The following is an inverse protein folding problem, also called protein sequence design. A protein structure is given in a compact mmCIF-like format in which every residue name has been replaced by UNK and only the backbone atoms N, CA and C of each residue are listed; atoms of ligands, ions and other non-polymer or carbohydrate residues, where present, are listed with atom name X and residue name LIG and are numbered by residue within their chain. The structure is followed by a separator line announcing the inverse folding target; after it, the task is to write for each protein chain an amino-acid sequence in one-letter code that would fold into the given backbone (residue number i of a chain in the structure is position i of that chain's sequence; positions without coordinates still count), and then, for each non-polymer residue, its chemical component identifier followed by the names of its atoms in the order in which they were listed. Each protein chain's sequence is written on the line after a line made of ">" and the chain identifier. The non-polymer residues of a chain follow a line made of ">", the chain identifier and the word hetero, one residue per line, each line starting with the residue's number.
data_IF_460835836207
#
_entry.id   IF_460835836207
#
_cell.length_a   1.000
_cell.length_b   1.000
_cell.length_c   1.000
_cell.angle_alpha   90.00
_cell.angle_beta   90.00
_cell.angle_gamma   90.00
#
_symmetry.space_group_name_H-M   'P 1'
#
loop_
_entity.id
_entity.type
_entity.pdbx_description
1 polymer ?
#
# COMPACT_ATOMS: atom_id res chain seq x y z
N UNK A 1 18.43 33.71 -8.15
CA UNK A 1 18.94 32.57 -9.12
C UNK A 1 18.67 31.56 -8.32
N UNK A 2 17.28 30.91 -9.02
CA UNK A 2 16.30 29.75 -8.78
C UNK A 2 17.31 28.61 -9.29
N UNK A 3 18.02 27.91 -8.61
CA UNK A 3 18.62 26.62 -8.95
C UNK A 3 17.44 25.40 -9.08
N UNK A 4 16.86 25.67 -10.18
CA UNK A 4 15.67 24.81 -10.12
C UNK A 4 17.19 23.64 -10.74
N UNK A 5 17.41 22.39 -10.65
CA UNK A 5 18.14 21.16 -10.79
C UNK A 5 16.99 20.70 -11.41
N UNK A 6 17.47 20.24 -12.76
CA UNK A 6 17.05 19.58 -13.92
C UNK A 6 16.28 18.15 -13.51
N UNK A 7 16.00 17.74 -12.31
CA UNK A 7 15.87 16.04 -11.77
C UNK A 7 14.55 16.23 -11.64
N UNK A 8 13.94 17.48 -11.71
CA UNK A 8 12.56 16.87 -11.62
C UNK A 8 11.42 16.83 -13.07
N UNK A 9 11.62 15.54 -13.69
CA UNK A 9 11.08 15.10 -14.69
C UNK A 9 10.15 14.28 -13.93
N UNK A 10 8.25 14.73 -13.83
CA UNK A 10 7.67 14.34 -12.85
C UNK A 10 7.13 12.91 -13.27
N UNK A 11 7.91 12.19 -14.77
CA UNK A 11 7.55 10.46 -14.49
C UNK A 11 7.98 9.68 -13.86
N UNK A 12 9.17 10.19 -12.81
CA UNK A 12 9.68 9.11 -12.28
C UNK A 12 9.09 9.42 -10.56
N UNK A 13 8.16 10.20 -10.37
CA UNK A 13 7.29 9.61 -9.51
C UNK A 13 5.92 8.48 -9.40
N UNK A 14 5.59 7.52 -9.03
CA UNK A 14 6.46 6.83 -7.50
C UNK A 14 6.26 5.51 -7.43
N UNK A 15 7.71 5.00 -7.83
CA UNK A 15 7.85 3.70 -7.55
C UNK A 15 6.93 2.96 -6.38
N UNK A 16 6.49 3.40 -5.49
CA UNK A 16 6.69 2.69 -4.42
C UNK A 16 5.07 2.60 -4.23
N UNK A 17 4.47 3.55 -4.99
CA UNK A 17 2.40 3.56 -4.92
C UNK A 17 2.55 2.97 -6.40
N UNK A 18 3.12 2.57 -6.81
CA UNK A 18 2.90 2.05 -8.41
C UNK A 18 3.34 0.55 -8.78
N UNK A 19 4.21 0.12 -7.56
CA UNK A 19 4.71 -1.17 -7.37
C UNK A 19 3.62 -2.35 -7.12
N UNK A 20 2.76 -1.83 -7.30
CA UNK A 20 1.53 -3.05 -7.51
C UNK A 20 1.24 -3.19 -8.55
N UNK A 21 1.03 -4.49 -9.38
CA UNK A 21 1.29 -4.89 -10.79
C UNK A 21 0.71 -4.22 -11.63
N UNK A 22 1.45 -3.83 -12.66
CA UNK A 22 1.02 -3.22 -14.25
C UNK A 22 0.36 -4.42 -14.45
N UNK A 23 0.86 -5.61 -14.69
CA UNK A 23 0.42 -7.02 -15.29
C UNK A 23 0.59 -8.09 -14.44
N UNK A 24 0.20 -8.87 -14.01
CA UNK A 24 0.30 -9.83 -13.50
C UNK A 24 1.56 -10.80 -12.53
N UNK A 25 2.40 -9.66 -12.22
CA UNK A 25 3.41 -9.87 -11.62
C UNK A 25 3.30 -10.15 -10.06
N UNK A 26 4.34 -11.17 -9.36
CA UNK A 26 4.37 -11.42 -8.08
C UNK A 26 4.66 -10.47 -7.31
N UNK A 27 4.50 -10.20 -6.42
CA UNK A 27 5.53 -9.41 -5.88
C UNK A 27 7.46 -9.73 -5.58
N UNK A 28 7.51 -10.40 -5.55
CA UNK A 28 9.31 -11.12 -6.12
C UNK A 28 9.37 -10.36 -7.69
N UNK A 29 8.89 -10.35 -8.62
CA UNK A 29 8.77 -9.45 -10.13
C UNK A 29 9.15 -8.07 -9.84
N UNK A 30 8.02 -7.66 -9.07
CA UNK A 30 8.01 -6.42 -8.59
C UNK A 30 9.51 -5.57 -7.59
N UNK A 31 9.87 -6.65 -6.72
CA UNK A 31 11.11 -6.40 -5.77
C UNK A 31 12.47 -6.17 -7.17
N UNK A 32 12.54 -7.09 -7.81
CA UNK A 32 13.46 -7.57 -9.22
C UNK A 32 13.40 -5.80 -9.70
N UNK A 33 12.01 -5.52 -10.20
CA UNK A 33 11.78 -4.51 -11.36
C UNK A 33 12.68 -3.28 -10.61
N UNK A 34 12.23 -2.88 -9.05
CA UNK A 34 12.16 -2.26 -8.37
C UNK A 34 14.14 -1.92 -8.30
N UNK A 35 14.91 -3.17 -7.97
CA UNK A 35 16.14 -3.36 -7.98
C UNK A 35 17.00 -2.99 -9.57
N UNK A 36 16.46 -2.98 -10.64
CA UNK A 36 16.75 -2.90 -11.88
C UNK A 36 16.64 -1.59 -11.96
N UNK A 37 15.17 -0.80 -10.90
CA UNK A 37 15.20 1.02 -11.49
C UNK A 37 16.38 1.90 -10.64
N UNK A 38 17.02 1.05 -9.89
CA UNK A 38 17.75 1.28 -8.81
C UNK A 38 19.37 1.21 -8.97
N UNK A 39 19.51 0.70 -10.00
CA UNK A 39 20.66 0.09 -10.99
C UNK A 39 20.84 1.03 -11.84
N UNK A 40 20.01 1.39 -12.64
CA UNK A 40 19.60 2.71 -13.55
C UNK A 40 20.11 3.93 -12.81
N UNK A 41 19.25 4.27 -12.21
CA UNK A 41 18.88 5.63 -11.32
C UNK A 41 20.94 5.47 -10.56
N UNK A 42 21.38 4.86 -10.51
CA UNK A 42 23.01 4.66 -9.85
C UNK A 42 23.91 4.79 -11.30
N UNK A 43 23.41 4.07 -12.20
CA UNK A 43 24.10 4.55 -13.63
C UNK A 43 23.91 6.14 -14.07
N UNK A 44 22.70 6.29 -13.84
CA UNK A 44 22.99 7.88 -14.30
C UNK A 44 23.34 8.61 -13.37
N UNK A 45 23.31 8.78 -12.34
CA UNK A 45 23.51 9.81 -11.15
C UNK A 45 22.15 10.22 -11.10
N UNK A 46 20.88 9.42 -11.23
CA UNK A 46 19.23 9.83 -10.30
C UNK A 46 19.39 9.46 -9.33
N UNK A 47 18.93 10.18 -8.32
CA UNK A 47 18.42 10.37 -6.98
C UNK A 47 17.29 8.94 -7.31
N UNK A 48 17.09 7.73 -6.37
CA UNK A 48 15.91 7.00 -6.24
C UNK A 48 14.75 7.18 -4.89
N UNK A 49 13.97 7.48 -5.67
CA UNK A 49 13.12 8.24 -4.21
C UNK A 49 11.77 6.84 -4.04
N UNK A 50 11.64 6.39 -2.85
CA UNK A 50 10.81 5.22 -2.45
C UNK A 50 9.54 5.99 -2.09
N UNK A 51 8.54 6.30 -2.59
CA UNK A 51 7.29 6.48 -1.79
C UNK A 51 6.64 5.66 -0.88
N UNK A 52 6.42 5.62 0.12
CA UNK A 52 6.38 4.27 0.91
C UNK A 52 5.06 5.18 1.99
N UNK A 53 4.26 5.95 1.20
CA UNK A 53 3.09 6.67 2.23
C UNK A 53 2.13 5.76 2.40
N UNK A 54 1.82 4.76 1.17
CA UNK A 54 0.85 3.90 1.53
C UNK A 54 1.72 2.36 2.12
N UNK A 55 2.87 1.94 1.64
CA UNK A 55 3.32 0.49 1.86
C UNK A 55 4.29 0.46 3.33
N UNK A 56 4.88 1.57 3.96
CA UNK A 56 5.64 1.69 4.39
C UNK A 56 4.62 1.81 6.21
N UNK A 57 5.78 1.26 6.97
CA UNK A 57 4.90 1.67 8.62
C UNK A 57 4.33 0.23 8.45
N UNK A 58 5.17 -1.13 7.91
CA UNK A 58 4.85 -2.36 8.95
C UNK A 58 4.24 -3.22 7.73
N UNK A 59 3.59 -2.39 6.85
CA UNK A 59 2.32 -2.99 6.23
C UNK A 59 2.53 -4.30 5.16
N UNK A 60 4.37 -4.02 4.91
CA UNK A 60 4.58 -5.65 4.06
C UNK A 60 5.45 -6.93 4.90
N UNK A 61 5.25 -6.91 6.24
CA UNK A 61 5.81 -7.56 7.45
C UNK A 61 7.31 -6.95 7.95
N UNK A 62 7.89 -5.64 7.21
CA UNK A 62 8.77 -4.74 7.42
C UNK A 62 8.72 -3.80 7.21
N UNK A 63 9.25 -2.64 8.22
CA UNK A 63 9.22 -1.60 8.25
C UNK A 63 8.75 -0.55 7.80
N UNK A 64 10.03 -0.87 6.52
CA UNK A 64 9.91 0.11 5.09
C UNK A 64 9.76 -1.23 4.02
N UNK A 65 8.98 -1.00 3.24
CA UNK A 65 8.74 -1.38 2.19
C UNK A 65 10.07 -1.95 1.02
N UNK A 66 10.67 -0.86 0.82
CA UNK A 66 11.72 -0.87 0.09
C UNK A 66 13.24 -1.48 0.91
N UNK A 67 12.95 -1.90 2.54
CA UNK A 67 14.08 -2.92 3.05
C UNK A 67 13.72 -4.52 2.54
N UNK A 68 12.69 -4.68 1.88
CA UNK A 68 12.68 -6.02 0.58
C UNK A 68 13.82 -5.88 -0.65
N UNK A 69 14.60 -4.85 -1.15
CA UNK A 69 15.67 -4.77 -1.75
C UNK A 69 16.90 -5.39 -1.63
N UNK A 70 17.08 -5.28 -0.23
CA UNK A 70 18.09 -5.36 0.56
C UNK A 70 19.06 -4.38 0.55
N UNK A 71 20.42 -4.36 1.64
CA UNK A 71 20.66 -3.61 2.13
C UNK A 71 21.99 -2.60 0.58
N UNK A 72 21.98 -3.21 -0.60
CA UNK A 72 22.60 -2.45 -1.51
C UNK A 72 21.91 -2.15 -2.25
N UNK A 73 20.25 -1.83 -2.17
CA UNK A 73 19.44 -1.11 -3.12
C UNK A 73 18.88 -0.38 -2.26
N UNK A 74 18.83 0.21 -1.17
CA UNK A 74 18.14 1.06 -0.27
C UNK A 74 18.16 2.52 -1.27
N UNK A 75 16.79 3.36 -0.81
CA UNK A 75 17.20 4.25 -1.66
C UNK A 75 17.67 5.25 -1.11
N UNK A 76 17.68 6.54 -1.87
CA UNK A 76 18.43 7.68 -1.60
C UNK A 76 17.22 8.87 -0.17
N UNK A 77 15.57 8.47 -0.60
CA UNK A 77 15.37 9.23 0.12
C UNK A 77 14.04 7.97 0.26
N UNK A 78 12.92 8.39 1.29
CA UNK A 78 11.72 7.51 1.23
C UNK A 78 10.82 8.65 1.77
N UNK A 79 9.48 8.65 1.31
CA UNK A 79 7.94 9.59 2.27
C UNK A 79 7.80 8.76 2.35
N UNK A 80 7.46 8.88 3.82
CA UNK A 80 6.27 8.12 4.83
C UNK A 80 5.16 9.09 5.53
N UNK A 81 4.22 8.68 5.23
CA UNK A 81 2.74 9.32 5.85
C UNK A 81 1.18 8.26 6.74
N UNK A 82 0.54 8.67 6.67
CA UNK A 82 -0.60 7.57 6.61
C UNK A 82 -0.67 6.71 8.40
N UNK A 83 -0.10 5.58 7.67
CA UNK A 83 0.21 4.74 8.96
C UNK A 83 1.04 5.17 9.85
N UNK A 84 1.81 5.41 9.44
CA UNK A 84 3.50 5.97 10.45
C UNK A 84 3.03 6.45 12.24
N UNK A 85 1.86 7.76 12.29
CA UNK A 85 1.12 7.41 13.16
C UNK A 85 0.10 6.84 13.51
N UNK A 86 -0.18 5.53 13.22
CA UNK A 86 -0.98 4.91 14.02
C UNK A 86 -2.33 5.27 13.49
N UNK A 87 -2.30 6.01 12.77
CA UNK A 87 -3.88 6.75 11.98
C UNK A 87 -4.18 7.59 13.00
N UNK A 88 -3.79 8.21 14.10
CA UNK A 88 -4.32 8.79 15.10
C UNK A 88 -4.05 10.71 14.95
N UNK A 89 -3.14 10.52 13.95
CA UNK A 89 -2.78 12.50 13.49
C UNK A 89 -1.80 12.29 12.20
N UNK A 90 -2.79 13.52 10.96
CA UNK A 90 -1.96 13.44 10.17
C UNK A 90 -0.70 14.43 10.55
N UNK A 91 0.24 13.42 9.29
CA UNK A 91 1.75 13.39 9.49
C UNK A 91 2.40 12.68 8.31
N UNK A 92 3.81 13.22 7.73
CA UNK A 92 4.15 12.88 6.88
C UNK A 92 5.81 13.31 7.63
N UNK A 93 6.57 12.45 6.73
CA UNK A 93 7.95 12.44 7.33
C UNK A 93 9.05 11.96 5.53
N UNK A 94 9.79 12.82 5.72
CA UNK A 94 11.37 12.10 4.47
C UNK A 94 12.11 11.67 5.24
N UNK A 95 12.65 10.76 4.70
CA UNK A 95 14.17 10.02 5.32
C UNK A 95 14.78 10.33 3.98
N UNK A 96 16.26 10.66 4.39
CA UNK A 96 17.38 10.27 3.46
C UNK A 96 19.04 10.23 4.05
N UNK A 97 19.61 9.92 3.36
CA UNK A 97 21.00 10.03 4.22
C UNK A 97 21.80 11.27 3.83
N UNK A 98 22.81 11.50 4.23
CA UNK A 98 23.43 12.74 4.56
C UNK A 98 23.72 13.38 3.62
N UNK A 99 24.06 12.20 1.87
CA UNK A 99 24.67 12.97 0.77
C UNK A 99 23.47 13.54 0.29
N UNK A 100 22.36 13.32 0.68
CA UNK A 100 21.41 13.85 -0.18
C UNK A 100 20.43 15.54 0.63
N UNK A 101 20.17 14.95 2.10
CA UNK A 101 19.21 15.62 3.15
C UNK A 101 20.34 16.09 4.36
N UNK A 102 21.65 16.19 4.70
CA UNK A 102 22.56 16.76 5.55
C UNK A 102 22.77 17.57 5.48
N UNK A 103 23.35 18.41 6.12
CA UNK A 103 23.74 20.31 6.37
C UNK A 103 24.26 21.05 5.11
N UNK A 104 24.70 20.48 4.34
CA UNK A 104 25.56 21.66 3.29
C UNK A 104 24.29 20.78 2.44
N UNK A 105 23.46 20.10 2.38
CA UNK A 105 21.88 19.82 1.24
C UNK A 105 21.16 20.79 1.51
N UNK A 106 20.53 21.11 2.69
CA UNK A 106 19.44 21.47 3.22
C UNK A 106 19.68 22.77 4.00
N UNK A 107 20.04 24.24 3.19
CA UNK A 107 20.53 24.72 4.79
C UNK A 107 19.05 25.06 5.22
N UNK A 108 19.42 26.16 6.32
CA UNK A 108 17.98 26.69 6.62
C UNK A 108 17.36 27.38 6.19
N UNK A 109 15.92 27.75 6.06
CA UNK A 109 15.08 28.41 5.43
C UNK A 109 14.92 27.85 3.82
N UNK A 110 15.26 26.44 3.50
CA UNK A 110 15.10 26.04 1.95
C UNK A 110 14.23 25.36 1.79
N UNK A 111 13.77 24.80 3.04
CA UNK A 111 12.55 23.86 3.37
C UNK A 111 11.72 24.09 4.64
N UNK A 112 10.20 23.98 4.78
CA UNK A 112 9.94 24.01 5.83
C UNK A 112 8.10 24.19 5.74
N UNK A 113 7.00 23.80 6.79
CA UNK A 113 5.82 23.93 6.84
C UNK A 113 5.27 24.41 7.88
N UNK A 114 3.85 24.96 8.07
CA UNK A 114 3.53 25.32 9.09
C UNK A 114 3.02 24.65 10.40
N UNK A 115 2.82 23.38 9.77
CA UNK A 115 2.95 22.07 10.60
C UNK A 115 4.08 21.18 11.01
N UNK A 116 5.36 21.63 9.77
CA UNK A 116 6.25 21.04 10.61
C UNK A 116 6.84 21.05 12.28
N UNK A 117 6.96 20.10 12.41
CA UNK A 117 7.27 19.55 13.99
C UNK A 117 6.30 19.47 14.75
N UNK A 118 4.94 19.63 14.58
CA UNK A 118 3.74 19.82 15.16
C UNK A 118 3.89 18.68 16.81
N UNK A 119 4.25 19.16 17.65
CA UNK A 119 4.08 18.03 18.88
C UNK A 119 3.50 16.72 18.93
N UNK A 120 2.21 16.85 18.36
CA UNK A 120 1.03 16.08 18.55
C UNK A 120 1.46 14.59 17.27
N UNK A 121 1.90 15.37 16.39
CA UNK A 121 2.59 14.54 15.35
C UNK A 121 3.38 13.63 15.42
N UNK A 122 4.59 14.27 15.94
CA UNK A 122 5.75 13.82 16.73
C UNK A 122 5.56 12.97 18.09
N UNK A 123 5.02 13.22 19.01
CA UNK A 123 4.10 11.86 19.77
C UNK A 123 3.26 10.94 19.74
N UNK A 124 2.51 10.84 18.58
CA UNK A 124 1.37 10.17 18.13
C UNK A 124 2.82 9.60 16.69
N UNK A 125 3.67 9.66 16.46
CA UNK A 125 4.27 8.95 15.74
C UNK A 125 5.45 7.61 16.69
N UNK A 126 6.37 8.58 17.53
CA UNK A 126 6.97 7.89 18.40
C UNK A 126 6.02 6.78 19.56
N UNK A 127 4.70 7.07 19.84
CA UNK A 127 3.78 6.12 20.40
C UNK A 127 3.20 5.22 19.82
N UNK A 128 3.35 5.30 17.97
CA UNK A 128 3.18 3.94 17.11
C UNK A 128 4.40 3.19 16.86
N UNK A 129 5.76 3.90 16.86
CA UNK A 129 6.59 2.82 17.09
C UNK A 129 7.07 2.19 18.00
N UNK A 130 6.33 2.61 19.32
CA UNK A 130 6.54 1.79 20.43
C UNK A 130 5.84 0.69 20.36
N UNK A 131 4.48 1.16 19.94
CA UNK A 131 3.35 -0.19 19.88
C UNK A 131 3.82 -1.38 18.86
N UNK A 132 4.60 -0.59 17.75
CA UNK A 132 5.21 -1.68 16.52
C UNK A 132 6.37 -2.60 17.60
N UNK A 133 6.48 -2.09 18.14
CA UNK A 133 8.08 -3.17 18.94
C UNK A 133 7.38 -3.93 20.27
N UNK A 134 6.46 -3.17 20.77
CA UNK A 134 5.29 -4.05 22.18
C UNK A 134 5.04 -5.02 21.37
N UNK A 135 3.42 -5.10 20.53
CA UNK A 135 3.17 -5.92 19.86
C UNK A 135 3.73 -6.58 18.86
N UNK A 136 4.53 -6.26 18.52
CA UNK A 136 5.51 -7.32 17.56
C UNK A 136 4.77 -7.18 16.02
N UNK A 137 4.11 -6.05 15.72
CA UNK A 137 3.16 -5.54 14.48
C UNK A 137 3.69 -6.40 13.29
N UNK A 138 5.43 -6.00 12.89
CA UNK A 138 5.91 -6.74 11.65
C UNK A 138 5.61 -7.96 11.29
N UNK A 139 5.94 -8.65 12.77
CA UNK A 139 6.03 -10.15 12.74
C UNK A 139 4.42 -10.48 12.30
N UNK A 140 3.31 -9.71 13.24
CA UNK A 140 1.89 -10.36 12.88
C UNK A 140 1.31 -9.65 11.51
N UNK A 141 1.88 -8.28 11.08
CA UNK A 141 1.63 -8.19 9.87
C UNK A 141 2.21 -9.75 8.65
N UNK A 142 3.22 -10.24 8.72
CA UNK A 142 3.31 -11.39 7.95
C UNK A 142 2.62 -12.81 8.62
N UNK A 143 2.28 -12.72 9.38
CA UNK A 143 0.99 -14.02 9.81
C UNK A 143 -0.48 -13.63 9.10
N UNK A 144 -0.93 -12.56 9.19
CA UNK A 144 -2.28 -12.03 8.47
C UNK A 144 -1.73 -12.56 7.44
N UNK A 145 -0.77 -12.05 6.59
CA UNK A 145 -0.37 -12.04 4.98
C UNK A 145 -0.42 -13.53 4.92
N UNK A 146 0.66 -14.54 5.73
CA UNK A 146 -0.34 -16.18 5.47
C UNK A 146 -1.09 -16.68 5.82
N UNK A 147 -1.90 -16.28 6.64
CA UNK A 147 -3.47 -16.79 6.56
C UNK A 147 -4.26 -16.45 5.79
N UNK A 148 -3.96 -15.19 5.62
CA UNK A 148 -4.69 -15.00 4.33
C UNK A 148 -4.29 -15.68 2.85
N UNK A 149 -3.44 -15.99 2.41
CA UNK A 149 -2.74 -16.65 1.53
C UNK A 149 -3.29 -18.26 1.30
N UNK A 150 -3.20 -18.62 2.65
CA UNK A 150 -3.78 -20.11 2.85
C UNK A 150 -5.22 -20.33 2.68
N UNK A 151 -5.74 -18.74 3.24
CA UNK A 151 -7.32 -19.19 2.69
C UNK A 151 -8.12 -18.95 1.84
N UNK A 152 -7.01 -17.82 1.02
CA UNK A 152 -7.67 -17.83 -0.60
C UNK A 152 -7.17 -18.96 -1.82
N UNK A 153 -6.11 -19.80 -1.23
CA UNK A 153 -5.77 -21.03 -2.13
C UNK A 153 -7.05 -21.59 -2.34
N UNK A 154 -8.09 -21.73 -1.49
CA UNK A 154 -9.14 -22.99 -1.93
C UNK A 154 -10.26 -22.03 -3.07
N UNK A 155 -9.82 -20.70 -2.62
CA UNK A 155 -10.87 -20.00 -3.58
C UNK A 155 -10.54 -20.45 -5.04
N UNK A 156 -12.33 -21.09 -5.83
CA UNK A 156 -12.46 -21.12 -7.07
C UNK A 156 -12.99 -20.59 -8.09
N UNK A 157 -13.39 -19.03 -7.71
CA UNK A 157 -14.66 -18.83 -8.80
C UNK A 157 -13.87 -18.04 -9.95
N UNK A 158 -14.64 -18.18 -10.69
CA UNK A 158 -14.18 -18.52 -12.55
C UNK A 158 -13.67 -17.11 -13.16
N UNK A 159 -14.58 -16.25 -12.46
CA UNK A 159 -14.36 -14.61 -11.99
C UNK A 159 -12.58 -14.09 -11.21
N UNK A 160 -12.33 -14.80 -10.73
CA UNK A 160 -10.70 -14.81 -9.73
C UNK A 160 -10.19 -14.46 -10.87
N UNK A 161 -8.80 -13.56 -11.41
CA UNK A 161 -8.00 -13.88 -12.61
C UNK A 161 -6.80 -14.44 -11.61
N UNK A 162 -6.63 -13.89 -10.45
CA UNK A 162 -5.48 -13.87 -9.25
C UNK A 162 -5.40 -13.67 -8.01
N UNK A 163 -4.58 -13.61 -7.21
CA UNK A 163 -4.90 -13.18 -5.38
C UNK A 163 -3.19 -12.84 -5.98
N UNK A 164 -2.63 -11.75 -4.91
CA UNK A 164 -1.66 -11.19 -4.43
C UNK A 164 -1.77 -10.83 -2.97
N UNK A 165 -0.63 -11.17 -2.62
CA UNK A 165 -0.33 -10.60 -0.92
C UNK A 165 0.67 -10.40 -0.40
N UNK A 166 1.44 -9.15 0.07
CA UNK A 166 2.26 -9.35 0.86
C UNK A 166 2.66 -8.41 2.38
N UNK A 167 2.48 -9.60 3.34
CA UNK A 167 2.25 -9.14 4.88
C UNK A 167 0.48 -9.00 4.58
N UNK A 168 -0.10 -7.97 5.74
CA UNK A 168 -1.15 -7.05 5.92
C UNK A 168 -1.92 -6.03 4.56
N UNK A 169 -1.15 -6.66 3.40
CA UNK A 169 -2.09 -5.64 1.93
C UNK A 169 -1.88 -7.39 1.17
N UNK A 170 -3.42 -6.81 0.23
CA UNK A 170 -3.64 -8.16 -0.45
C UNK A 170 -4.28 -6.96 -1.41
N UNK A 171 -4.52 -8.07 -2.73
CA UNK A 171 -5.12 -7.83 -3.38
C UNK A 171 -5.99 -9.25 -4.42
N UNK A 172 -7.46 -8.74 -5.21
CA UNK A 172 -7.76 -10.01 -5.27
C UNK A 172 -8.26 -9.40 -6.85
N UNK A 173 -7.68 -9.69 -7.82
CA UNK A 173 -7.51 -9.54 -9.21
C UNK A 173 -9.28 -10.37 -9.99
N UNK A 174 -10.38 -9.38 -10.39
CA UNK A 174 -11.22 -9.65 -11.02
C UNK A 174 -10.98 -9.77 -12.65
N UNK A 175 -11.20 -10.60 -13.35
CA UNK A 175 -11.62 -10.81 -14.92
C UNK A 175 -12.32 -9.91 -15.45
N UNK A 176 -12.32 -8.80 -16.26
CA UNK A 176 -13.34 -8.64 -16.68
C UNK A 176 -14.44 -9.41 -17.12
N UNK A 177 -15.79 -8.90 -16.87
CA UNK A 177 -17.09 -9.04 -17.14
C UNK A 177 -18.20 -8.64 -17.26
N UNK A 178 -19.29 -8.82 -17.46
CA UNK A 178 -20.52 -7.67 -17.38
C UNK A 178 -21.36 -7.99 -16.29
N UNK A 179 -20.82 -8.56 -15.73
CA UNK A 179 -22.34 -8.97 -13.84
C UNK A 179 -21.28 -8.97 -12.84
N UNK A 180 -20.21 -9.57 -12.71
CA UNK A 180 -18.98 -9.51 -11.69
C UNK A 180 -17.97 -8.27 -11.73
N UNK A 181 -18.18 -7.35 -11.08
CA UNK A 181 -17.03 -6.34 -11.02
C UNK A 181 -16.56 -5.96 -9.65
N UNK A 182 -15.48 -5.30 -9.92
CA UNK A 182 -14.81 -5.18 -8.00
C UNK A 182 -15.56 -4.18 -7.55
N UNK A 183 -16.50 -3.35 -7.86
CA UNK A 183 -17.14 -2.00 -7.38
C UNK A 183 -18.46 -2.87 -6.69
N UNK A 184 -19.11 -3.84 -7.67
CA UNK A 184 -20.23 -4.77 -7.38
C UNK A 184 -20.00 -5.73 -5.83
N UNK A 185 -19.14 -6.53 -5.89
CA UNK A 185 -18.29 -7.12 -4.72
C UNK A 185 -18.11 -6.07 -3.72
N UNK A 186 -17.66 -5.34 -3.77
CA UNK A 186 -17.66 -3.99 -3.08
C UNK A 186 -18.27 -3.79 -2.31
N UNK A 187 -19.95 -3.40 -2.85
CA UNK A 187 -21.02 -2.98 -2.25
C UNK A 187 -21.43 -4.04 -1.80
N UNK A 188 -21.63 -5.44 -2.32
CA UNK A 188 -22.31 -6.37 -1.36
C UNK A 188 -21.70 -6.88 -0.04
N UNK A 189 -20.03 -7.04 -0.07
CA UNK A 189 -18.84 -6.84 0.76
C UNK A 189 -19.20 -5.55 1.93
N UNK A 190 -19.71 -4.40 1.59
CA UNK A 190 -19.80 -3.43 2.21
C UNK A 190 -21.52 -3.46 3.25
N UNK A 191 -22.51 -4.30 2.16
CA UNK A 191 -23.76 -4.61 3.12
C UNK A 191 -23.57 -5.39 3.84
N UNK A 192 -22.34 -6.24 3.97
CA UNK A 192 -22.66 -7.49 4.77
C UNK A 192 -21.54 -6.94 5.94
N UNK A 193 -21.15 -5.57 5.90
CA UNK A 193 -20.69 -5.58 7.32
C UNK A 193 -18.52 -5.03 6.87
N UNK A 194 -18.11 -5.61 5.34
CA UNK A 194 -16.92 -5.51 5.52
C UNK A 194 -16.69 -4.35 4.41
N UNK A 195 -15.86 -3.50 4.30
CA UNK A 195 -15.56 -2.45 3.75
C UNK A 195 -13.74 -2.80 2.90
N UNK A 196 -14.47 -2.89 1.37
CA UNK A 196 -13.02 -3.48 0.38
C UNK A 196 -12.83 -2.06 -0.10
N UNK A 197 -11.78 -1.75 -0.81
CA UNK A 197 -11.63 -0.51 -1.79
C UNK A 197 -11.50 -1.24 -3.44
N UNK A 198 -12.79 -1.06 -3.99
CA UNK A 198 -12.17 -1.25 -5.37
C UNK A 198 -11.42 -0.07 -6.16
N UNK A 199 -10.57 -1.01 -7.39
CA UNK A 199 -9.71 -0.11 -7.90
C UNK A 199 -9.44 -0.92 -8.82
N UNK A 200 -9.78 -0.31 -10.54
CA UNK A 200 -9.55 -0.64 -11.76
C UNK A 200 -10.22 -2.40 -11.50
N UNK A 201 -9.79 -3.16 -12.06
CA UNK A 201 -9.67 -4.30 -12.04
C UNK A 201 -9.42 -5.13 -10.91
N UNK A 202 -9.71 -4.48 -9.87
CA UNK A 202 -9.17 -5.16 -7.95
C UNK A 202 -9.97 -4.79 -7.26
N UNK A 203 -9.78 -5.70 -6.25
CA UNK A 203 -10.29 -5.26 -4.64
C UNK A 203 -9.02 -5.77 -4.27
N UNK A 204 -8.82 -3.92 -3.46
CA UNK A 204 -7.41 -3.72 -2.38
C UNK A 204 -8.05 -4.20 -1.24
N UNK A 205 -7.43 -4.94 -0.23
CA UNK A 205 -7.77 -5.30 0.62
C UNK A 205 -6.04 -4.95 1.98
N UNK A 206 -6.49 -4.34 2.43
CA UNK A 206 -5.60 -3.36 4.03
C UNK A 206 -6.04 -4.12 5.54
N UNK A 207 -5.28 -5.18 5.74
CA UNK A 207 -5.29 -5.63 7.07
C UNK A 207 -5.19 -4.34 8.16
N UNK A 208 -5.61 -4.12 9.41
CA UNK A 208 -5.33 -3.23 10.16
C UNK A 208 -4.09 -4.75 11.15
N UNK A 209 -2.65 -3.79 11.12
CA UNK A 209 -2.08 -4.57 11.76
C UNK A 209 -2.11 -5.14 13.47
N UNK A 210 -3.29 -4.72 14.00
CA UNK A 210 -3.63 -4.97 15.26
C UNK A 210 -5.33 -5.97 15.04
N UNK A 211 -5.73 -6.06 14.18
CA UNK A 211 -6.77 -6.81 13.99
C UNK A 211 -7.01 -8.17 14.32
N UNK A 212 -7.84 -8.69 15.13
CA UNK A 212 -7.83 -10.18 16.07
C UNK A 212 -7.97 -11.20 14.99
N UNK A 213 -7.64 -12.35 15.14
CA UNK A 213 -8.09 -13.34 14.75
C UNK A 213 -9.13 -13.71 14.09
N UNK A 214 -10.33 -13.00 15.51
CA UNK A 214 -11.15 -13.67 15.46
C UNK A 214 -12.41 -12.61 14.07
N UNK A 215 -12.03 -11.45 14.21
CA UNK A 215 -12.43 -10.17 13.20
C UNK A 215 -11.62 -10.99 11.78
N UNK A 216 -10.46 -10.82 11.79
CA UNK A 216 -9.54 -11.04 10.53
C UNK A 216 -10.81 -12.09 9.91
N UNK A 217 -10.96 -13.87 10.75
CA UNK A 217 -12.01 -14.88 10.14
C UNK A 217 -13.08 -14.48 10.20
N UNK A 218 -14.17 -13.29 10.68
CA UNK A 218 -15.57 -13.45 10.61
C UNK A 218 -14.99 -11.98 9.20
N UNK A 219 -13.82 -11.32 8.84
CA UNK A 219 -14.13 -10.69 7.80
C UNK A 219 -13.93 -11.54 6.65
N UNK A 220 -12.54 -12.68 6.54
CA UNK A 220 -12.69 -13.33 5.37
C UNK A 220 -14.10 -14.27 4.93
N UNK A 221 -14.85 -14.23 6.18
CA UNK A 221 -15.75 -15.56 6.27
C UNK A 221 -17.08 -14.30 5.06
N UNK A 222 -17.50 -13.12 5.61
CA UNK A 222 -18.34 -12.14 4.91
C UNK A 222 -17.96 -12.39 3.40
N UNK A 223 -16.57 -11.94 3.13
CA UNK A 223 -15.52 -11.93 1.49
C UNK A 223 -16.12 -13.27 0.59
N UNK A 224 -15.94 -14.26 1.50
CA UNK A 224 -15.66 -15.61 0.96
C UNK A 224 -17.47 -15.59 0.81
N UNK A 225 -18.18 -15.28 1.34
CA UNK A 225 -19.94 -15.13 1.15
C UNK A 225 -20.39 -14.62 0.01
N UNK A 226 -19.54 -13.10 -0.15
CA UNK A 226 -19.87 -12.71 -1.12
C UNK A 226 -19.41 -12.63 -2.20
N UNK A 227 -18.51 -13.40 -2.67
CA UNK A 227 -17.67 -13.82 -3.66
C UNK A 227 -18.75 -15.04 -4.07
N UNK A 228 -19.30 -15.91 -3.19
CA UNK A 228 -19.95 -17.12 -3.42
C UNK A 228 -21.03 -16.63 -4.25
N UNK A 229 -22.05 -15.69 -3.76
CA UNK A 229 -23.41 -15.14 -3.81
C UNK A 229 -23.32 -14.34 -5.00
N UNK A 230 -22.41 -13.33 -5.34
CA UNK A 230 -21.99 -12.18 -6.42
C UNK A 230 -22.47 -12.25 -7.88
N UNK A 231 -22.55 -13.70 -8.40
CA UNK A 231 -23.15 -13.79 -9.95
C UNK A 231 -24.35 -13.89 -9.75
N UNK A 232 -25.09 -14.40 -9.08
CA UNK A 232 -26.69 -14.37 -9.02
C UNK A 232 -27.14 -13.63 -7.93
N UNK A 233 -26.57 -12.63 -7.00
CA UNK A 233 -27.08 -11.69 -6.58
C UNK A 233 -27.89 -11.13 -7.12
N UNK A 234 -29.77 -10.48 -6.84
CA UNK A 234 -29.92 -9.42 -7.70
C UNK A 234 -29.45 -7.64 -7.51
N UNK A 235 -30.27 -7.22 -7.82
CA UNK A 235 -29.96 -5.49 -7.64
C UNK A 235 -29.31 -5.25 -5.67
N UNK A 236 -28.38 -4.70 -6.53
CA UNK A 236 -27.54 -3.92 -4.57
C UNK A 236 -28.05 -2.89 -4.59
N UNK A 237 -28.82 -2.28 -3.69
CA UNK A 237 -29.50 -1.32 -3.04
C UNK A 237 -28.39 -0.02 -3.34
N UNK A 238 -28.98 0.94 -3.64
CA UNK A 238 -27.44 1.59 -3.62
C UNK A 238 -26.49 1.98 -4.81
N UNK A 239 -26.50 0.76 -5.66
CA UNK A 239 -25.93 1.41 -7.08
C UNK A 239 -25.85 2.56 -7.96
N UNK A 240 -25.73 2.96 -7.92
CA UNK A 240 -25.99 4.55 -9.07
C UNK A 240 -25.31 3.90 -10.22
N UNK A 241 -26.23 3.48 -11.53
CA UNK A 241 -25.88 3.09 -12.81
C UNK A 241 -24.41 3.56 -12.95
N UNK A 242 -23.76 2.12 -13.08
CA UNK A 242 -22.42 2.09 -13.69
C UNK A 242 -21.58 3.12 -14.84
N UNK A 243 -22.77 3.03 -15.21
CA UNK A 243 -22.62 3.79 -16.74
C UNK A 243 -21.74 4.73 -16.76
N UNK A 244 -21.82 6.00 -16.17
CA UNK A 244 -21.79 7.23 -15.97
C UNK A 244 -20.53 8.03 -15.80
N UNK A 245 -19.37 7.19 -15.04
CA UNK A 245 -18.28 7.72 -14.49
C UNK A 245 -16.72 7.24 -15.43
N UNK A 246 -16.19 8.00 -16.73
CA UNK A 246 -15.00 7.76 -16.55
C UNK A 246 -14.07 7.68 -15.76
N UNK A 247 -13.53 6.23 -15.50
CA UNK A 247 -12.34 6.28 -15.09
C UNK A 247 -11.40 7.47 -15.29
N UNK A 248 -10.67 8.39 -14.53
CA UNK A 248 -10.23 9.23 -14.28
C UNK A 248 -8.43 8.10 -14.02
#
# INVERSE_FOLDING_TARGET
>A
MSFIHPLADPCLYPLAHQLIPILSSTFEEEIQFAIGVRQLCRKYNILFIADEVRMGAGKTGKFLCSDWLGPENKPDMVNMAKSITGGSYPASYILGNDDVMGPDMIKPYETGSTFCMAPAANIATLTALQIYDEENLLQRATDIGNKFAEITKSWKHSFIKYVTNRGADASIYIKPGNVVTPRRIARLAFQRGVFIYPHGERLRIGFALNITDQEFDKGMGILKSVLDDVESYGEIPGSIHEAETPEQ
#
